data_IF_910595087701
#
_entry.id   IF_910595087701
#
_cell.length_a   1.000
_cell.length_b   1.000
_cell.length_c   1.000
_cell.angle_alpha   90.00
_cell.angle_beta   90.00
_cell.angle_gamma   90.00
#
_symmetry.space_group_name_H-M   'P 1'
#
loop_
_entity.id
_entity.type
_entity.pdbx_description
1 polymer ?
#
# COMPACT_ATOMS: atom_id res chain seq x y z
N UNK A 1 15.27 -14.25 14.30
CA UNK A 1 14.01 -13.93 14.34
C UNK A 1 13.57 -14.90 13.06
N UNK A 2 12.66 -15.78 13.13
CA UNK A 2 11.90 -16.38 12.05
C UNK A 2 10.73 -15.74 12.23
N UNK A 3 10.52 -15.28 10.49
CA UNK A 3 9.36 -14.82 10.30
C UNK A 3 8.19 -15.64 10.54
N UNK A 4 6.78 -15.42 11.03
CA UNK A 4 5.98 -15.96 12.04
C UNK A 4 4.60 -15.98 10.71
N UNK A 5 4.50 -14.98 10.37
CA UNK A 5 3.76 -14.70 8.67
C UNK A 5 4.05 -14.15 7.74
N UNK A 6 4.95 -15.13 6.59
CA UNK A 6 5.04 -14.50 5.40
C UNK A 6 4.59 -13.11 4.78
N UNK A 7 3.09 -13.34 4.48
CA UNK A 7 2.14 -12.87 3.98
C UNK A 7 1.87 -11.42 4.49
N UNK A 8 2.06 -11.45 5.77
CA UNK A 8 1.51 -10.38 6.75
C UNK A 8 2.88 -9.36 6.75
N UNK A 9 4.07 -10.15 6.70
CA UNK A 9 5.88 -9.11 6.86
C UNK A 9 6.22 -8.71 5.33
N UNK A 10 5.74 -9.49 4.16
CA UNK A 10 5.53 -8.59 3.05
C UNK A 10 4.89 -7.63 2.72
N UNK A 11 3.48 -7.60 2.98
CA UNK A 11 2.14 -7.01 2.92
C UNK A 11 2.40 -5.21 3.63
N UNK A 12 3.19 -5.90 5.07
CA UNK A 12 3.73 -4.54 6.04
C UNK A 12 4.77 -3.72 5.67
N UNK A 13 5.74 -4.73 4.67
CA UNK A 13 6.92 -3.76 4.08
C UNK A 13 6.56 -2.95 2.95
N UNK A 14 5.40 -3.56 2.06
CA UNK A 14 5.08 -3.48 0.75
C UNK A 14 4.23 -1.56 1.47
N UNK A 15 3.70 -1.87 2.19
CA UNK A 15 2.73 0.14 3.15
C UNK A 15 4.08 0.54 3.64
N UNK A 16 4.85 -0.09 3.71
CA UNK A 16 6.21 0.75 4.95
C UNK A 16 6.69 1.57 3.54
N UNK A 17 7.24 0.59 2.50
CA UNK A 17 7.77 1.66 1.07
C UNK A 17 6.88 2.08 0.32
N UNK A 18 5.83 1.80 0.37
CA UNK A 18 4.80 2.90 -0.54
C UNK A 18 4.53 4.03 0.36
N UNK A 19 4.53 3.86 1.71
CA UNK A 19 4.08 4.78 2.73
C UNK A 19 5.67 5.98 2.42
N UNK A 20 6.81 5.60 3.10
CA UNK A 20 7.61 6.40 3.05
C UNK A 20 8.19 6.95 0.96
N UNK A 21 7.70 6.28 0.02
CA UNK A 21 7.53 7.22 -1.24
C UNK A 21 6.90 8.11 -1.17
N UNK A 22 5.30 8.11 -0.77
CA UNK A 22 4.49 9.17 -0.68
C UNK A 22 5.08 9.87 0.28
N UNK A 23 5.52 10.20 1.57
CA UNK A 23 6.44 11.28 2.28
C UNK A 23 7.33 11.60 1.38
N UNK A 24 8.16 10.97 1.08
CA UNK A 24 9.14 11.76 0.15
C UNK A 24 8.76 12.46 -1.26
N UNK A 25 7.90 11.99 -1.60
CA UNK A 25 7.11 12.85 -2.89
C UNK A 25 6.45 13.84 -2.42
N UNK A 26 5.77 14.06 -1.21
CA UNK A 26 4.72 15.19 -0.86
C UNK A 26 6.08 16.34 -0.09
N UNK A 27 7.64 16.06 0.02
CA UNK A 27 8.55 16.73 0.66
C UNK A 27 8.53 17.80 -0.51
N UNK A 28 8.28 17.62 -1.75
CA UNK A 28 8.21 18.48 -2.68
C UNK A 28 7.25 19.37 -2.90
N UNK A 29 6.35 19.31 -2.51
CA UNK A 29 5.05 20.22 -2.14
C UNK A 29 5.04 20.93 -0.88
N UNK A 30 4.06 22.05 -1.20
CA UNK A 30 3.63 22.83 -0.06
C UNK A 30 2.90 21.76 0.78
N UNK A 31 3.14 22.09 2.09
CA UNK A 31 2.27 21.12 3.07
C UNK A 31 0.86 22.58 3.89
N UNK A 32 1.64 23.57 3.76
CA UNK A 32 0.63 24.75 4.48
C UNK A 32 0.34 24.16 5.95
N UNK A 33 -0.95 24.56 6.38
CA UNK A 33 -1.01 24.06 7.55
C UNK A 33 -2.38 23.56 7.67
N UNK A 34 -2.51 23.39 8.37
CA UNK A 34 -4.47 22.40 9.16
C UNK A 34 -5.36 22.90 8.50
N UNK A 35 -5.62 24.62 9.12
CA UNK A 35 -6.58 25.43 8.19
C UNK A 35 -6.44 25.77 6.72
N UNK A 36 -4.96 25.67 6.03
CA UNK A 36 -4.89 26.03 4.42
C UNK A 36 -4.39 25.00 3.93
N UNK A 37 -4.41 23.64 3.71
CA UNK A 37 -3.49 22.10 3.37
C UNK A 37 -3.28 23.11 1.11
N UNK A 38 -1.69 22.97 1.38
CA UNK A 38 -1.10 22.62 0.51
C UNK A 38 -1.51 20.82 -0.17
N UNK A 39 -0.66 20.95 -1.03
CA UNK A 39 -1.23 19.80 -1.86
C UNK A 39 -0.32 18.15 -1.27
N UNK A 40 0.57 18.61 -1.02
CA UNK A 40 1.41 17.46 0.19
C UNK A 40 1.06 17.26 0.97
N UNK A 41 -0.33 18.10 1.84
CA UNK A 41 -0.41 17.92 3.00
C UNK A 41 -1.08 16.28 3.22
N UNK A 42 -2.05 16.05 1.98
CA UNK A 42 -2.79 14.60 1.93
C UNK A 42 -2.00 13.56 2.12
N UNK A 43 -0.86 13.57 0.60
CA UNK A 43 0.19 12.73 0.55
C UNK A 43 1.18 12.21 1.67
N UNK A 44 1.57 13.39 2.16
CA UNK A 44 2.28 13.25 3.79
C UNK A 44 1.43 12.38 4.86
N UNK A 45 0.62 13.34 5.18
CA UNK A 45 -0.26 12.32 6.02
C UNK A 45 -0.83 10.81 5.87
N UNK A 46 -1.13 10.42 4.54
CA UNK A 46 -1.48 9.05 4.05
C UNK A 46 -0.36 8.32 4.09
N UNK A 47 0.89 8.61 3.74
CA UNK A 47 2.58 8.08 3.53
C UNK A 47 2.77 7.97 4.68
N UNK A 48 2.44 8.89 5.92
CA UNK A 48 3.22 8.58 7.66
C UNK A 48 2.11 7.57 7.64
N UNK A 49 0.61 7.71 7.91
CA UNK A 49 -0.18 6.26 8.30
C UNK A 49 -0.11 5.31 7.79
N UNK A 50 0.09 5.04 6.43
CA UNK A 50 1.10 4.05 5.76
C UNK A 50 2.04 3.07 5.85
N UNK A 51 3.04 4.01 6.50
CA UNK A 51 4.31 3.69 7.36
C UNK A 51 4.05 3.17 8.68
N UNK A 52 3.58 3.60 9.38
CA UNK A 52 2.88 3.32 10.68
C UNK A 52 2.15 1.65 11.08
N UNK A 53 1.18 1.87 9.88
CA UNK A 53 0.33 0.61 9.84
C UNK A 53 1.29 -0.75 9.06
N UNK A 54 2.17 -0.10 8.48
CA UNK A 54 2.97 -1.83 7.42
C UNK A 54 4.40 -1.49 8.99
N UNK A 55 4.69 -0.90 9.52
CA UNK A 55 5.83 -1.43 10.45
C UNK A 55 4.91 -2.00 11.80
N UNK A 56 3.52 -1.73 12.57
CA UNK A 56 2.80 -2.38 13.08
C UNK A 56 2.49 -3.57 12.22
N UNK A 57 2.04 -3.82 10.86
CA UNK A 57 2.18 -5.35 10.65
C UNK A 57 3.15 -6.32 10.61
N UNK A 58 3.97 -5.55 10.01
CA UNK A 58 5.55 -6.26 10.10
C UNK A 58 6.18 -6.63 11.20
N UNK A 59 5.89 -5.62 12.42
CA UNK A 59 5.95 -6.06 13.78
C UNK A 59 5.39 -7.28 14.20
N UNK A 60 3.92 -7.22 14.03
CA UNK A 60 3.32 -8.76 14.34
C UNK A 60 3.35 -10.04 13.80
N UNK A 61 3.98 -9.85 12.36
CA UNK A 61 4.28 -10.80 11.99
C UNK A 61 5.46 -11.57 12.15
N UNK A 62 6.44 -10.78 13.13
CA UNK A 62 7.31 -11.12 13.69
C UNK A 62 7.46 -11.86 15.07
N UNK A 63 6.18 -11.35 15.50
CA UNK A 63 5.98 -11.89 17.53
C UNK A 63 4.55 -12.70 17.58
N UNK A 64 3.82 -12.56 16.92
CA UNK A 64 2.64 -13.40 16.79
C UNK A 64 3.17 -14.63 15.89
N UNK A 65 2.31 -15.66 16.49
CA UNK A 65 2.97 -17.05 16.40
C UNK A 65 1.34 -17.29 15.38
N UNK A 66 1.43 -17.49 14.10
CA UNK A 66 0.54 -17.70 12.88
C UNK A 66 0.80 -19.25 12.41
N UNK A 67 -0.65 -20.45 12.74
CA UNK A 67 -0.29 -21.44 12.15
C UNK A 67 0.10 -21.76 10.72
N UNK A 68 1.26 -22.69 10.34
CA UNK A 68 1.35 -22.72 8.74
C UNK A 68 2.21 -21.81 8.53
N UNK A 69 3.12 -20.65 9.19
CA UNK A 69 4.09 -19.83 8.24
C UNK A 69 3.04 -18.86 7.60
N UNK A 70 1.96 -19.19 7.18
CA UNK A 70 1.59 -18.30 6.25
C UNK A 70 2.30 -17.83 4.74
N UNK A 71 2.98 -18.90 4.25
CA UNK A 71 3.91 -18.65 3.14
C UNK A 71 3.02 -17.95 1.63
N UNK A 72 4.06 -17.05 1.39
CA UNK A 72 3.42 -16.28 0.13
C UNK A 72 3.25 -17.29 -1.17
N UNK A 73 1.98 -17.49 -1.52
CA UNK A 73 1.19 -17.97 -2.92
C UNK A 73 1.69 -17.90 -4.10
N UNK A 74 1.55 -18.51 -5.08
CA UNK A 74 2.17 -17.71 -6.78
C UNK A 74 1.20 -16.60 -6.81
N UNK A 75 2.02 -16.12 -7.57
CA UNK A 75 0.97 -15.05 -8.10
C UNK A 75 0.11 -14.52 -9.37
N UNK A 76 -0.67 -14.15 -8.91
CA UNK A 76 -2.51 -14.62 -8.63
C UNK A 76 -3.07 -13.95 -10.30
N UNK A 77 -1.50 -13.82 -11.78
CA UNK A 77 -2.31 -13.11 -12.58
C UNK A 77 -3.10 -13.33 -13.27
N UNK A 78 -4.26 -14.32 -13.41
CA UNK A 78 -5.20 -14.36 -13.67
C UNK A 78 -6.22 -13.43 -13.26
N UNK A 79 -6.35 -14.02 -11.82
CA UNK A 79 -7.25 -12.15 -10.79
C UNK A 79 -7.10 -10.87 -11.16
N UNK A 80 -5.71 -10.60 -11.62
CA UNK A 80 -4.85 -9.58 -12.04
C UNK A 80 -5.56 -8.83 -13.16
N UNK A 81 -5.15 -9.45 -14.48
CA UNK A 81 -5.83 -9.18 -15.68
C UNK A 81 -6.51 -9.24 -15.89
N UNK A 82 -7.90 -9.91 -15.06
CA UNK A 82 -9.05 -9.63 -15.37
C UNK A 82 -9.84 -8.30 -14.34
N UNK A 83 -9.17 -7.79 -13.02
CA UNK A 83 -9.61 -6.64 -12.03
C UNK A 83 -8.82 -5.66 -12.95
N UNK A 84 -7.57 -5.82 -13.73
CA UNK A 84 -7.47 -4.45 -14.78
C UNK A 84 -8.39 -4.10 -15.84
N UNK A 85 -8.35 -5.37 -16.78
CA UNK A 85 -9.21 -5.25 -17.82
C UNK A 85 -10.67 -4.70 -17.64
N UNK A 86 -11.51 -5.70 -16.42
CA UNK A 86 -12.66 -4.66 -16.04
C UNK A 86 -12.62 -3.26 -15.93
N UNK A 87 -12.03 -2.92 -15.13
CA UNK A 87 -11.60 -1.44 -14.74
C UNK A 87 -11.49 -0.39 -16.50
N UNK A 88 -10.41 -1.02 -16.96
CA UNK A 88 -10.22 -0.39 -18.64
C UNK A 88 -11.43 -0.69 -19.57
N UNK A 89 -12.44 -1.62 -19.43
CA UNK A 89 -13.61 -1.98 -20.37
C UNK A 89 -14.54 -1.16 -19.85
N UNK A 90 -14.58 -0.72 -18.41
CA UNK A 90 -15.70 0.12 -17.27
C UNK A 90 -15.60 1.40 -17.94
N UNK A 91 -14.14 1.72 -18.19
CA UNK A 91 -13.66 3.51 -18.62
C UNK A 91 -14.31 3.30 -19.85
N UNK A 92 -13.84 2.80 -21.01
CA UNK A 92 -14.07 2.50 -22.13
C UNK A 92 -15.28 2.74 -22.59
N UNK A 93 -16.21 1.70 -22.30
CA UNK A 93 -18.02 1.64 -22.39
C UNK A 93 -18.56 2.70 -21.62
N UNK A 94 -18.66 3.51 -20.34
CA UNK A 94 -18.88 4.64 -19.65
C UNK A 94 -18.63 6.04 -20.60
N UNK A 95 -17.12 6.06 -20.78
CA UNK A 95 -16.61 7.38 -21.73
C UNK A 95 -16.73 7.23 -23.01
N UNK A 96 -16.56 6.08 -23.72
CA UNK A 96 -16.20 6.12 -24.67
C UNK A 96 -14.59 6.05 -25.22
N UNK A 97 -13.83 5.86 -26.32
CA UNK A 97 -12.21 5.30 -26.56
C UNK A 97 -11.89 6.84 -26.63
N UNK A 98 -10.51 7.21 -25.74
CA UNK A 98 -10.18 8.47 -26.40
C UNK A 98 -9.68 8.66 -27.85
#
# INVERSE_FOLDING_TARGET
>A
MHIKSQKDFFAGLLYIVIGIGFAIGASNYSVGDAARMGPGYFPLLLGVLLAIIGAVVAFRALVIETPDGDPVGPWAWKPLAYIILANFLFGILLGGMP
#
